data_IF_663257011196
#
_entry.id   IF_663257011196
#
_cell.length_a   1.000
_cell.length_b   1.000
_cell.length_c   1.000
_cell.angle_alpha   90.00
_cell.angle_beta   90.00
_cell.angle_gamma   90.00
#
_symmetry.space_group_name_H-M   'P 1'
#
loop_
_entity.id
_entity.type
_entity.pdbx_description
1 polymer ?
#
# COMPACT_ATOMS: atom_id res chain seq x y z
N UNK A 1 6.86 -11.30 -13.57
CA UNK A 1 8.10 -10.99 -12.19
C UNK A 1 6.84 -9.27 -11.68
N UNK A 2 7.48 -10.32 -10.30
CA UNK A 2 6.86 -9.04 -9.34
C UNK A 2 7.80 -7.64 -9.18
N UNK A 3 7.15 -6.35 -9.52
CA UNK A 3 7.53 -5.17 -9.44
C UNK A 3 7.27 -4.44 -8.48
N UNK A 4 8.18 -3.32 -7.56
CA UNK A 4 8.09 -2.59 -6.67
C UNK A 4 7.95 -1.36 -6.84
N UNK A 5 6.99 -0.47 -6.24
CA UNK A 5 7.60 1.29 -6.26
C UNK A 5 7.39 1.34 -4.77
N UNK A 6 8.39 2.33 -4.38
CA UNK A 6 8.72 3.18 -3.15
C UNK A 6 8.45 4.45 -3.42
N UNK A 7 7.33 5.21 -2.08
CA UNK A 7 7.30 6.23 -1.93
C UNK A 7 7.90 7.01 -1.15
N UNK A 8 8.63 8.03 -0.91
CA UNK A 8 9.48 8.60 0.41
C UNK A 8 8.42 9.10 1.16
N UNK A 9 8.36 8.90 2.55
CA UNK A 9 7.72 9.37 3.47
C UNK A 9 7.64 11.29 3.60
N UNK A 10 8.29 12.01 3.48
CA UNK A 10 8.81 13.22 3.42
C UNK A 10 8.29 14.46 2.55
N UNK A 11 8.56 13.38 0.96
CA UNK A 11 8.27 14.20 -0.06
C UNK A 11 7.18 13.59 -1.49
N UNK A 12 6.70 14.14 -2.49
CA UNK A 12 5.99 13.59 -3.20
C UNK A 12 7.17 12.34 -4.31
N UNK A 13 8.58 12.18 -3.90
CA UNK A 13 9.03 11.50 -4.40
C UNK A 13 8.62 10.06 -4.84
N UNK A 14 8.68 9.51 -5.83
CA UNK A 14 8.51 7.95 -6.28
C UNK A 14 9.52 7.15 -6.87
N UNK A 15 10.05 5.74 -6.60
CA UNK A 15 10.95 5.48 -7.19
C UNK A 15 10.65 4.68 -8.51
N UNK A 16 9.48 5.10 -9.05
CA UNK A 16 8.53 4.28 -10.02
C UNK A 16 8.84 2.74 -9.98
N UNK A 17 8.30 1.87 -11.18
CA UNK A 17 8.04 0.60 -10.74
C UNK A 17 9.41 -0.36 -11.31
N UNK A 18 10.17 -0.96 -10.09
CA UNK A 18 11.19 -1.47 -10.52
C UNK A 18 11.60 -2.94 -9.88
N UNK A 19 12.42 -3.78 -9.79
CA UNK A 19 12.78 -4.63 -8.98
C UNK A 19 13.27 -4.36 -7.66
N UNK A 20 12.31 -4.68 -6.62
CA UNK A 20 12.24 -5.11 -5.52
C UNK A 20 14.21 -4.19 -5.01
N UNK A 21 15.45 -4.58 -5.13
CA UNK A 21 16.85 -4.18 -4.83
C UNK A 21 16.80 -2.87 -5.75
N UNK A 22 16.53 -2.78 -6.56
CA UNK A 22 16.75 -1.26 -7.05
C UNK A 22 15.95 0.05 -6.94
N UNK A 23 14.48 -0.40 -6.57
CA UNK A 23 13.68 0.83 -6.17
C UNK A 23 14.25 0.68 -4.45
N UNK A 24 14.66 0.09 -3.27
CA UNK A 24 15.29 0.39 -2.38
C UNK A 24 16.62 1.08 -2.60
N UNK A 25 17.29 0.97 -3.16
CA UNK A 25 19.08 1.46 -3.49
C UNK A 25 18.34 2.80 -4.11
N UNK A 26 17.22 3.37 -4.96
CA UNK A 26 17.06 4.50 -5.30
C UNK A 26 16.57 5.13 -4.20
N UNK A 27 15.64 5.15 -3.42
CA UNK A 27 14.98 5.28 -2.30
C UNK A 27 16.44 5.44 -1.13
N UNK A 28 17.00 5.13 -1.07
CA UNK A 28 18.06 5.21 -0.13
C UNK A 28 19.02 6.38 -0.90
N UNK A 29 19.70 6.54 -2.11
CA UNK A 29 19.79 7.32 -2.60
C UNK A 29 19.22 8.78 -2.47
N UNK A 30 18.14 8.68 -2.57
CA UNK A 30 17.21 9.89 -2.20
C UNK A 30 17.34 10.42 -1.24
N UNK A 31 16.93 9.14 -0.44
CA UNK A 31 17.13 9.67 1.17
C UNK A 31 18.58 10.46 2.01
N UNK A 32 19.73 10.07 0.91
CA UNK A 32 21.29 10.83 1.30
C UNK A 32 21.31 11.81 0.56
N UNK A 33 20.58 12.19 -0.56
CA UNK A 33 20.78 13.18 -0.91
C UNK A 33 19.63 14.55 -0.93
N UNK A 34 18.45 14.24 -0.19
CA UNK A 34 17.56 15.28 0.07
C UNK A 34 17.08 15.40 1.39
N UNK A 35 17.39 14.45 1.58
CA UNK A 35 16.45 13.87 3.15
C UNK A 35 17.98 13.65 4.17
N UNK A 36 19.00 14.17 4.26
CA UNK A 36 20.57 13.87 5.42
C UNK A 36 19.78 14.00 6.98
N UNK A 37 20.23 13.20 7.38
CA UNK A 37 19.55 12.57 8.85
C UNK A 37 18.39 12.36 9.30
N UNK A 38 17.61 12.13 8.01
CA UNK A 38 16.19 11.59 7.94
C UNK A 38 15.90 10.04 8.08
N UNK A 39 15.14 9.38 9.48
CA UNK A 39 15.12 8.12 8.85
C UNK A 39 14.06 7.70 7.98
N UNK A 40 14.82 6.94 7.04
CA UNK A 40 14.20 6.60 5.87
C UNK A 40 12.33 6.04 6.54
N UNK A 41 11.82 6.65 5.97
CA UNK A 41 10.45 6.42 5.87
C UNK A 41 9.53 6.57 4.56
N UNK A 42 8.59 5.66 4.19
CA UNK A 42 8.12 5.17 3.45
C UNK A 42 6.90 4.42 2.91
N UNK A 43 6.26 4.15 2.16
CA UNK A 43 5.20 3.39 1.83
C UNK A 43 5.73 2.16 0.69
N UNK A 44 5.59 1.25 0.55
CA UNK A 44 6.09 0.04 -0.57
C UNK A 44 4.99 -0.46 -1.22
N UNK A 45 4.73 -0.56 -2.81
CA UNK A 45 3.60 -1.26 -2.84
C UNK A 45 4.07 -2.06 -4.12
N UNK A 46 3.41 -3.51 -4.17
CA UNK A 46 3.57 -4.23 -4.76
C UNK A 46 2.66 -4.64 -6.02
N UNK A 47 3.35 -4.66 -7.10
CA UNK A 47 2.40 -5.57 -8.23
C UNK A 47 3.13 -6.68 -9.27
N UNK A 48 2.35 -7.42 -9.81
CA UNK A 48 2.61 -8.75 -10.59
C UNK A 48 2.88 -8.29 -11.96
N UNK A 49 3.56 -8.42 -12.95
CA UNK A 49 3.83 -8.04 -14.01
C UNK A 49 2.77 -8.80 -14.60
N UNK A 50 1.41 -9.15 -14.77
CA UNK A 50 0.84 -10.35 -15.32
C UNK A 50 0.98 -9.46 -17.02
N UNK A 51 1.33 -10.03 -17.74
CA UNK A 51 0.94 -9.48 -19.56
C UNK A 51 -0.72 -9.95 -19.35
N UNK A 52 -1.43 -8.80 -19.83
CA UNK A 52 -2.62 -8.71 -20.39
C UNK A 52 -3.95 -9.01 -18.65
N UNK A 53 -4.30 -8.43 -18.42
CA UNK A 53 -5.58 -7.72 -17.27
C UNK A 53 -5.14 -6.31 -17.01
N UNK A 54 -6.40 -4.76 -17.44
CA UNK A 54 -6.44 -3.81 -16.91
C UNK A 54 -6.74 -3.94 -15.58
N UNK A 55 -6.22 -4.27 -14.51
CA UNK A 55 -7.63 -3.27 -13.31
C UNK A 55 -7.65 -1.99 -13.21
N UNK A 56 -8.86 -1.68 -13.75
CA UNK A 56 -9.24 -0.27 -13.09
C UNK A 56 -9.29 0.00 -11.95
N UNK A 57 -8.50 0.17 -10.60
CA UNK A 57 -8.72 0.69 -9.76
C UNK A 57 -7.89 1.77 -9.03
N UNK A 58 -7.69 3.07 -9.25
CA UNK A 58 -7.78 4.41 -8.89
C UNK A 58 -8.18 3.69 -6.99
N UNK A 59 -7.48 3.50 -6.27
CA UNK A 59 -8.16 3.08 -5.20
C UNK A 59 -7.16 3.00 -4.03
N UNK A 60 -6.52 3.87 -3.36
CA UNK A 60 -5.62 3.86 -2.11
C UNK A 60 -5.39 2.05 -1.08
N UNK A 61 -4.59 1.61 -0.80
CA UNK A 61 -4.26 0.44 0.06
C UNK A 61 -4.75 0.98 2.06
N UNK A 62 -6.34 0.49 1.42
CA UNK A 62 -7.08 0.63 2.62
C UNK A 62 -8.65 -0.47 2.97
N UNK A 63 -8.40 -1.33 1.64
CA UNK A 63 -9.16 -2.49 1.76
C UNK A 63 -9.23 -3.46 2.77
N UNK A 64 -7.94 -3.38 3.60
CA UNK A 64 -8.18 -4.48 4.79
C UNK A 64 -8.73 -3.92 5.39
N UNK A 65 -8.73 -2.84 6.02
CA UNK A 65 -9.88 -2.03 7.32
C UNK A 65 -10.81 -2.13 6.90
N UNK A 66 -11.56 -1.50 5.83
CA UNK A 66 -13.22 -1.33 5.38
C UNK A 66 -13.46 -2.66 5.24
N UNK A 67 -13.29 -3.66 4.99
CA UNK A 67 -13.25 -5.29 4.83
C UNK A 67 -13.93 -5.95 6.46
N UNK A 68 -12.91 -5.54 7.14
CA UNK A 68 -12.84 -5.62 8.67
C UNK A 68 -14.05 -5.06 9.43
N UNK A 69 -14.11 -3.74 8.75
CA UNK A 69 -15.43 -2.74 9.56
C UNK A 69 -16.96 -3.50 8.95
N UNK A 70 -16.70 -3.61 8.22
CA UNK A 70 -17.90 -4.38 6.84
C UNK A 70 -18.21 -5.58 7.90
N UNK A 71 -17.38 -6.24 8.39
CA UNK A 71 -17.81 -7.61 8.95
C UNK A 71 -18.04 -7.48 10.36
N UNK A 72 -17.92 -6.85 10.95
CA UNK A 72 -17.68 -6.34 12.67
C UNK A 72 -19.07 -5.92 12.19
N UNK A 73 -19.90 -5.03 11.30
CA UNK A 73 -21.12 -3.81 11.38
C UNK A 73 -22.25 -5.39 11.20
N UNK A 74 -21.58 -6.34 10.27
CA UNK A 74 -22.62 -7.37 9.71
C UNK A 74 -22.97 -8.52 10.79
N UNK A 75 -22.02 -8.49 11.81
CA UNK A 75 -21.83 -9.78 12.97
C UNK A 75 -22.61 -8.79 13.89
N UNK A 76 -22.66 -7.75 14.29
CA UNK A 76 -22.96 -6.56 15.32
C UNK A 76 -24.73 -6.78 15.08
N UNK A 77 -24.86 -6.58 13.73
CA UNK A 77 -26.74 -6.47 13.13
C UNK A 77 -27.41 -7.66 13.16
N UNK A 78 -26.51 -9.11 13.09
CA UNK A 78 -26.70 -10.59 13.12
C UNK A 78 -27.45 -10.96 15.11
N UNK A 79 -26.50 -10.49 15.71
CA UNK A 79 -26.26 -10.60 17.11
C UNK A 79 -27.36 -9.84 17.24
N UNK A 80 -27.76 -8.18 17.43
CA UNK A 80 -28.93 -7.32 17.22
C UNK A 80 -30.21 -8.24 17.19
N UNK A 81 -30.43 -8.93 16.15
CA UNK A 81 -31.69 -9.75 15.36
C UNK A 81 -31.89 -10.72 16.19
N UNK A 82 -30.62 -11.65 16.68
CA UNK A 82 -31.10 -13.11 17.66
C UNK A 82 -31.29 -12.54 18.97
N UNK A 83 -31.12 -11.11 19.52
CA UNK A 83 -31.22 -11.32 20.87
C UNK A 83 -33.18 -10.40 20.89
N UNK A 84 -33.76 -10.50 19.54
CA UNK A 84 -35.23 -10.06 18.94
C UNK A 84 -36.07 -11.52 19.10
N UNK A 85 -35.38 -12.81 19.06
CA UNK A 85 -36.38 -14.28 18.52
C UNK A 85 -36.35 -14.55 19.29
#
# INVERSE_FOLDING_TARGET
MAQFEYACGECDYLTGWKRESEAIELLGAHYRAEHPGCVLGGTGRARYASSSVEPESSGGGGLGCAAWVGIVILLVLVAAMCEQG
#
